data_IF_638659934457
#
_entry.id   IF_638659934457
#
_cell.length_a   1.000
_cell.length_b   1.000
_cell.length_c   1.000
_cell.angle_alpha   90.00
_cell.angle_beta   90.00
_cell.angle_gamma   90.00
#
_symmetry.space_group_name_H-M   'P 1'
#
loop_
_entity.id
_entity.type
_entity.pdbx_description
1 polymer ?
#
# COMPACT_ATOMS: atom_id res chain seq x y z
N UNK A 1 10.86 -40.97 26.37
CA UNK A 1 12.21 -39.68 26.85
C UNK A 1 12.30 -39.18 25.46
N UNK A 2 12.38 -38.79 24.46
CA UNK A 2 12.57 -37.74 23.82
C UNK A 2 11.55 -36.57 23.69
N UNK A 3 10.27 -37.24 24.08
CA UNK A 3 9.39 -35.89 24.44
C UNK A 3 9.28 -35.34 25.54
N UNK A 4 10.03 -35.83 26.60
CA UNK A 4 10.22 -35.01 27.80
C UNK A 4 11.32 -34.20 27.87
N UNK A 5 12.27 -34.02 27.22
CA UNK A 5 13.72 -33.95 27.04
C UNK A 5 13.63 -32.09 25.79
N UNK A 6 12.60 -32.48 24.65
CA UNK A 6 11.89 -31.10 24.22
C UNK A 6 11.36 -30.18 25.17
N UNK A 7 10.50 -30.76 26.08
CA UNK A 7 9.61 -30.32 26.72
C UNK A 7 10.10 -28.92 27.84
N UNK A 8 11.37 -30.16 28.47
CA UNK A 8 12.54 -29.57 29.42
C UNK A 8 13.21 -28.16 28.93
N UNK A 9 13.41 -28.31 27.28
CA UNK A 9 14.45 -27.59 26.20
C UNK A 9 13.09 -26.37 25.90
N UNK A 10 12.17 -26.59 25.89
CA UNK A 10 11.14 -25.31 25.27
C UNK A 10 10.71 -25.09 26.88
N UNK A 11 10.62 -25.08 27.76
CA UNK A 11 10.28 -24.37 29.30
C UNK A 11 11.94 -23.93 30.19
N UNK A 12 12.90 -24.13 29.40
CA UNK A 12 14.53 -23.47 29.62
C UNK A 12 14.27 -22.34 28.86
N UNK A 13 14.04 -22.63 27.69
CA UNK A 13 14.23 -21.67 26.75
C UNK A 13 12.57 -20.28 26.84
N UNK A 14 12.08 -20.44 26.70
CA UNK A 14 10.62 -20.45 26.74
C UNK A 14 10.42 -18.81 28.16
N UNK A 15 10.52 -20.01 29.02
CA UNK A 15 10.37 -19.09 30.42
C UNK A 15 11.08 -18.03 31.06
N UNK A 16 12.56 -17.80 30.88
CA UNK A 16 13.29 -16.81 31.21
C UNK A 16 12.62 -15.71 29.60
N UNK A 17 12.60 -16.13 28.59
CA UNK A 17 11.57 -14.72 27.57
C UNK A 17 10.64 -14.60 28.04
N UNK A 18 9.74 -14.87 28.73
CA UNK A 18 8.24 -15.06 29.48
C UNK A 18 8.86 -13.77 30.53
N UNK A 19 9.38 -14.34 31.71
CA UNK A 19 9.73 -13.61 32.57
C UNK A 19 10.75 -12.20 31.79
N UNK A 20 10.93 -12.60 31.31
CA UNK A 20 11.91 -10.81 29.98
C UNK A 20 10.72 -10.20 29.89
N UNK A 21 10.05 -10.55 28.87
CA UNK A 21 9.07 -9.84 28.32
C UNK A 21 7.75 -9.31 29.87
N UNK A 22 7.78 -10.01 30.99
CA UNK A 22 6.50 -9.95 31.64
C UNK A 22 7.39 -8.39 32.51
N UNK A 23 8.81 -9.10 32.99
CA UNK A 23 9.55 -7.36 33.55
C UNK A 23 9.63 -6.04 32.26
N UNK A 24 9.92 -6.38 31.50
CA UNK A 24 9.63 -5.01 30.49
C UNK A 24 8.52 -4.38 30.92
N UNK A 25 7.38 -5.49 30.92
CA UNK A 25 6.22 -4.69 30.79
C UNK A 25 5.41 -4.24 32.24
N UNK A 26 6.36 -4.92 33.29
CA UNK A 26 6.31 -4.04 34.53
C UNK A 26 6.69 -2.99 34.43
N UNK A 27 8.16 -2.73 33.91
CA UNK A 27 8.90 -1.21 33.89
C UNK A 27 7.95 -0.63 33.11
N UNK A 28 7.61 -0.70 31.98
CA UNK A 28 6.65 -0.12 31.26
C UNK A 28 5.42 0.51 31.66
N UNK A 29 4.99 -0.28 32.56
CA UNK A 29 3.69 0.06 33.81
C UNK A 29 4.16 0.94 34.97
N UNK A 30 5.26 0.78 35.29
CA UNK A 30 5.51 1.44 36.28
C UNK A 30 6.09 2.97 35.95
N UNK A 31 6.59 3.33 34.82
CA UNK A 31 7.92 4.05 34.58
C UNK A 31 6.26 4.93 33.53
N UNK A 32 5.16 4.57 32.98
CA UNK A 32 4.63 4.77 32.10
C UNK A 32 3.66 6.12 32.62
N UNK A 33 2.95 6.09 34.08
CA UNK A 33 2.26 6.81 34.80
C UNK A 33 2.56 8.45 34.62
N UNK A 34 4.53 8.33 35.83
CA UNK A 34 5.05 9.40 35.12
C UNK A 34 5.59 10.14 34.91
N UNK A 35 5.77 9.46 33.42
CA UNK A 35 5.99 9.96 32.40
C UNK A 35 4.95 10.48 31.52
N UNK A 36 3.72 10.16 31.83
CA UNK A 36 2.60 10.57 31.32
C UNK A 36 2.29 11.76 31.62
N UNK A 37 2.61 11.67 33.33
CA UNK A 37 2.10 13.01 34.04
C UNK A 37 3.10 14.14 33.65
N UNK A 38 4.11 13.67 33.52
CA UNK A 38 5.39 14.81 33.12
C UNK A 38 4.89 15.18 31.63
N UNK A 39 4.17 14.64 30.92
CA UNK A 39 4.46 15.10 29.18
C UNK A 39 2.67 15.68 29.52
N UNK A 40 1.63 15.36 30.42
CA UNK A 40 0.71 16.16 30.61
C UNK A 40 1.03 17.58 31.31
N UNK A 41 1.88 17.65 32.33
CA UNK A 41 2.36 18.83 32.97
C UNK A 41 2.85 20.13 32.10
N UNK A 42 3.89 19.32 31.06
CA UNK A 42 4.38 20.05 30.38
C UNK A 42 3.64 20.66 29.11
N UNK A 43 3.14 19.49 28.46
CA UNK A 43 2.56 19.41 27.11
C UNK A 43 0.90 20.28 27.22
N UNK A 44 0.33 20.21 28.10
CA UNK A 44 -0.87 20.95 28.30
C UNK A 44 -0.37 22.47 28.05
N UNK A 45 -0.09 23.18 28.70
CA UNK A 45 0.62 24.67 29.33
C UNK A 45 1.19 25.11 27.79
N UNK A 46 1.83 24.15 27.28
CA UNK A 46 2.81 24.24 25.90
C UNK A 46 1.79 24.17 24.24
N UNK A 47 1.16 23.91 24.64
CA UNK A 47 0.00 23.70 23.64
C UNK A 47 -0.87 25.04 23.48
N UNK A 48 -1.53 25.28 24.86
CA UNK A 48 -2.83 26.38 25.33
C UNK A 48 -1.45 27.82 25.27
N UNK A 49 -0.15 27.86 25.16
CA UNK A 49 0.55 28.77 24.43
C UNK A 49 1.00 28.68 23.16
N UNK A 50 1.85 27.75 22.73
CA UNK A 50 1.63 27.68 21.68
C UNK A 50 1.20 27.49 19.91
N UNK A 51 0.07 26.29 20.54
CA UNK A 51 -0.58 25.57 19.34
C UNK A 51 -1.81 26.98 18.68
N UNK A 52 -1.66 27.28 17.75
CA UNK A 52 -2.89 28.34 17.05
C UNK A 52 -2.93 27.20 15.80
N UNK A 53 -4.30 26.91 15.67
CA UNK A 53 -4.48 26.91 14.63
C UNK A 53 -5.26 27.97 13.86
N UNK A 54 -4.85 28.05 12.38
CA UNK A 54 -5.57 29.09 11.38
C UNK A 54 -6.66 28.97 11.22
N UNK A 55 -7.82 30.24 11.54
CA UNK A 55 -9.36 30.04 11.02
C UNK A 55 -9.29 29.44 9.09
N UNK A 56 -8.73 30.45 8.51
CA UNK A 56 -8.81 29.93 7.09
C UNK A 56 -7.31 29.97 6.53
N UNK A 57 -6.99 28.45 6.25
CA UNK A 57 -5.42 28.28 6.12
C UNK A 57 -4.68 28.91 4.62
N UNK A 58 -3.45 29.26 4.70
CA UNK A 58 -2.99 29.87 3.48
C UNK A 58 -2.48 28.01 2.30
N UNK A 59 -3.53 27.91 2.00
CA UNK A 59 -2.93 26.72 0.70
C UNK A 59 -2.05 27.94 -0.24
N UNK A 60 -0.78 27.54 -0.47
CA UNK A 60 0.04 28.40 -1.24
C UNK A 60 0.18 27.11 -2.65
N UNK A 61 -0.33 27.52 -3.71
CA UNK A 61 -0.14 26.68 -5.28
C UNK A 61 1.35 26.76 -5.61
N UNK A 62 1.91 25.30 -5.75
CA UNK A 62 3.07 24.59 -6.10
C UNK A 62 3.05 24.36 -7.82
N UNK A 63 4.31 24.77 -8.06
CA UNK A 63 4.78 23.96 -9.32
C UNK A 63 5.38 22.38 -8.68
N UNK A 64 5.36 21.17 -9.14
CA UNK A 64 5.99 20.23 -9.56
C UNK A 64 7.66 20.36 -9.10
N UNK A 65 8.17 21.42 -9.74
CA UNK A 65 9.78 21.97 -9.88
C UNK A 65 10.14 22.03 -8.47
N UNK A 66 8.94 23.00 -7.50
CA UNK A 66 9.23 23.21 -6.39
C UNK A 66 9.20 22.42 -5.32
N UNK A 67 8.67 20.55 -5.79
CA UNK A 67 8.60 19.67 -4.61
C UNK A 67 9.92 19.59 -3.73
N UNK A 68 10.50 19.91 -2.86
CA UNK A 68 11.88 18.60 -2.18
C UNK A 68 11.23 17.04 -3.06
N UNK A 69 12.34 16.74 -3.04
CA UNK A 69 12.62 15.08 -3.79
C UNK A 69 11.64 14.08 -3.17
N UNK A 70 11.84 14.05 -1.84
CA UNK A 70 11.19 12.97 -0.63
C UNK A 70 10.01 13.30 -0.97
N UNK A 71 9.17 14.97 -0.90
CA UNK A 71 7.81 15.10 -1.14
C UNK A 71 7.21 14.77 -2.75
N UNK A 72 8.29 14.87 -3.73
CA UNK A 72 7.86 14.22 -4.91
C UNK A 72 7.57 13.00 -5.18
N UNK A 73 8.64 12.21 -4.53
CA UNK A 73 8.72 10.52 -4.83
C UNK A 73 7.29 10.67 -4.16
N UNK A 74 6.93 10.66 -2.76
CA UNK A 74 5.88 10.40 -2.35
C UNK A 74 4.42 10.35 -3.08
N UNK A 75 4.20 11.78 -3.68
CA UNK A 75 3.12 12.32 -3.92
C UNK A 75 2.96 11.74 -5.22
N UNK A 76 3.84 11.72 -6.21
CA UNK A 76 3.78 11.21 -7.56
C UNK A 76 3.52 9.52 -6.99
N UNK A 77 4.05 8.71 -6.33
CA UNK A 77 4.07 7.05 -6.27
C UNK A 77 2.46 7.38 -5.86
N UNK A 78 1.64 7.64 -5.13
CA UNK A 78 0.09 8.10 -4.67
C UNK A 78 -0.80 8.82 -6.30
N UNK A 79 0.01 9.50 -6.76
CA UNK A 79 -0.67 9.66 -8.06
C UNK A 79 -0.96 8.77 -9.05
N UNK A 80 0.00 7.77 -9.11
CA UNK A 80 0.20 6.89 -10.14
C UNK A 80 -0.66 5.90 -10.14
N UNK A 81 -0.52 5.46 -8.38
CA UNK A 81 -1.38 4.17 -8.01
C UNK A 81 -3.04 4.45 -8.26
N UNK A 82 -3.45 5.96 -8.60
CA UNK A 82 -4.55 6.15 -8.83
C UNK A 82 -4.96 6.46 -9.81
N UNK A 83 -4.32 6.41 -10.82
CA UNK A 83 -4.60 6.98 -12.65
C UNK A 83 -5.52 5.57 -13.23
N UNK A 84 -5.23 4.86 -13.01
CA UNK A 84 -5.85 3.66 -13.26
C UNK A 84 -7.01 3.50 -13.08
N UNK A 85 -7.37 3.99 -11.61
CA UNK A 85 -9.06 3.98 -11.58
C UNK A 85 -10.03 5.14 -12.16
N UNK A 86 -8.90 6.15 -12.36
CA UNK A 86 -9.76 7.51 -13.28
C UNK A 86 -9.34 8.46 -12.39
N UNK A 87 -8.57 8.52 -11.48
CA UNK A 87 -8.48 9.42 -10.35
C UNK A 87 -7.66 11.08 -11.41
N UNK A 88 -7.96 12.46 -11.37
CA UNK A 88 -7.35 13.26 -11.84
C UNK A 88 -6.85 14.26 -11.22
N UNK A 89 -5.49 14.57 -11.68
CA UNK A 89 -4.45 15.68 -10.84
C UNK A 89 -5.31 17.25 -10.69
N UNK A 90 -5.77 18.01 -9.78
CA UNK A 90 -6.01 19.03 -9.41
C UNK A 90 -4.87 20.22 -8.74
N UNK A 91 -3.75 19.80 -8.50
CA UNK A 91 -3.07 21.07 -8.08
C UNK A 91 -2.15 20.21 -7.19
N UNK A 92 -0.75 20.69 -6.69
CA UNK A 92 -0.05 21.10 -5.85
C UNK A 92 0.04 22.28 -4.77
N UNK A 93 -0.18 21.88 -3.36
CA UNK A 93 0.01 22.98 -2.40
C UNK A 93 1.02 22.72 -1.20
N UNK A 94 1.27 23.91 -0.94
CA UNK A 94 2.63 23.57 0.13
C UNK A 94 1.67 24.82 1.45
N UNK A 95 1.57 24.07 2.73
CA UNK A 95 0.57 25.12 3.77
C UNK A 95 1.36 25.02 4.68
N UNK A 96 2.10 26.51 5.35
CA UNK A 96 3.19 26.54 6.49
C UNK A 96 2.11 27.18 7.29
N UNK A 97 2.32 26.76 9.05
CA UNK A 97 1.19 26.65 9.69
C UNK A 97 -0.10 26.06 10.05
N UNK A 98 -0.17 25.05 9.27
CA UNK A 98 -1.40 24.45 9.66
C UNK A 98 -0.87 23.39 10.96
N UNK A 99 0.26 22.70 10.93
CA UNK A 99 1.00 22.07 11.81
C UNK A 99 2.48 22.70 12.42
N UNK A 100 2.43 23.05 13.33
CA UNK A 100 3.50 24.11 14.42
C UNK A 100 4.52 23.08 13.79
N UNK A 101 5.38 23.95 13.49
CA UNK A 101 7.04 23.62 12.97
C UNK A 101 7.18 22.89 12.38
N UNK A 102 6.22 22.70 10.84
CA UNK A 102 6.62 22.04 9.81
C UNK A 102 5.54 22.64 8.70
N UNK A 103 6.21 21.52 7.83
CA UNK A 103 5.71 22.17 6.45
C UNK A 103 4.29 20.66 6.19
N UNK A 104 3.66 20.95 5.61
CA UNK A 104 3.03 19.82 4.61
C UNK A 104 2.78 20.57 3.51
N UNK A 105 3.18 19.55 2.43
CA UNK A 105 2.73 19.24 0.87
C UNK A 105 1.70 18.47 0.89
N UNK A 106 0.95 19.17 -0.31
CA UNK A 106 -0.39 18.13 -0.62
C UNK A 106 -0.66 18.31 -2.25
N UNK A 107 -1.21 16.85 -2.51
CA UNK A 107 -1.01 16.63 -3.75
C UNK A 107 -2.90 16.49 -4.08
N UNK A 108 -3.77 17.24 -4.41
CA UNK A 108 -4.56 17.37 -4.58
C UNK A 108 -5.63 16.71 -5.62
N UNK A 109 -6.09 15.38 -5.42
CA UNK A 109 -7.08 14.27 -6.89
C UNK A 109 -8.01 14.28 -6.41
N UNK A 110 -8.91 13.90 -7.28
CA UNK A 110 -10.21 13.18 -7.57
C UNK A 110 -10.50 12.26 -8.41
N UNK A 111 -11.75 11.77 -8.11
CA UNK A 111 -12.55 10.81 -9.25
C UNK A 111 -13.87 11.20 -9.43
N UNK A 112 -13.96 11.86 -10.47
CA UNK A 112 -15.37 12.57 -11.07
C UNK A 112 -16.54 11.70 -10.93
N UNK A 113 -16.35 11.19 -11.68
CA UNK A 113 -17.60 9.84 -11.79
C UNK A 113 -18.30 9.69 -10.27
N UNK A 114 -17.28 8.85 -9.64
CA UNK A 114 -18.02 8.70 -8.33
C UNK A 114 -17.81 9.62 -6.83
N UNK A 115 -17.39 11.19 -6.97
CA UNK A 115 -17.45 11.73 -6.55
C UNK A 115 -15.93 11.72 -5.60
N UNK A 116 -15.28 11.50 -5.08
CA UNK A 116 -14.41 10.90 -4.45
C UNK A 116 -13.15 11.66 -4.43
N UNK A 117 -12.99 12.77 -3.31
CA UNK A 117 -11.70 13.26 -3.82
C UNK A 117 -10.69 12.57 -2.75
N UNK A 118 -9.27 12.64 -2.76
CA UNK A 118 -7.95 12.23 -2.54
C UNK A 118 -6.95 13.37 -2.32
N UNK A 119 -6.20 13.31 -0.91
CA UNK A 119 -5.51 13.97 -0.95
C UNK A 119 -4.15 13.15 -0.80
N UNK A 120 -3.14 13.64 -1.17
CA UNK A 120 -2.00 12.89 -0.47
C UNK A 120 -0.76 13.84 0.20
N UNK A 121 -0.37 13.77 1.40
CA UNK A 121 0.09 13.91 2.28
C UNK A 121 1.41 14.01 1.93
N UNK A 122 2.35 15.19 2.31
CA UNK A 122 3.63 14.81 3.16
C UNK A 122 4.27 16.00 3.92
N UNK A 123 4.49 15.32 4.93
CA UNK A 123 4.94 16.11 6.52
C UNK A 123 6.37 16.26 6.55
N UNK A 124 7.14 17.78 6.89
CA UNK A 124 8.28 17.58 7.23
C UNK A 124 8.22 18.70 8.34
N UNK A 125 8.95 17.90 9.30
CA UNK A 125 9.03 18.49 10.48
C UNK A 125 10.21 19.61 10.85
N UNK A 126 10.07 20.28 11.35
CA UNK A 126 11.83 21.83 11.18
C UNK A 126 12.68 21.05 12.13
N UNK A 127 12.23 19.76 12.77
CA UNK A 127 13.40 19.61 14.09
C UNK A 127 12.99 17.86 13.67
N UNK A 128 14.54 17.49 12.44
CA UNK A 128 15.05 16.40 12.29
C UNK A 128 14.45 14.86 13.05
N UNK A 129 13.90 15.05 14.63
CA UNK A 129 13.69 14.14 15.46
C UNK A 129 12.02 13.62 15.67
N UNK A 130 11.61 14.32 14.88
CA UNK A 130 10.08 14.00 14.77
C UNK A 130 9.49 12.91 13.28
N UNK A 131 10.67 12.50 12.55
CA UNK A 131 10.72 12.15 10.99
C UNK A 131 9.42 12.24 10.17
N UNK A 132 10.26 12.24 8.66
CA UNK A 132 9.13 12.71 7.47
C UNK A 132 7.72 11.67 8.04
N UNK A 133 6.28 12.43 7.65
CA UNK A 133 5.31 11.12 7.56
C UNK A 133 4.78 11.74 6.56
N UNK A 134 4.28 10.93 5.85
CA UNK A 134 3.07 10.68 4.74
C UNK A 134 1.87 9.84 4.82
N UNK A 135 0.92 10.26 4.33
CA UNK A 135 -0.22 9.74 4.13
C UNK A 135 -1.30 10.26 3.33
N UNK A 136 -1.88 9.12 2.94
CA UNK A 136 -3.51 9.22 1.84
C UNK A 136 -4.68 9.17 2.56
N UNK A 137 -5.41 10.28 2.25
CA UNK A 137 -6.81 10.04 2.25
C UNK A 137 -7.83 10.79 1.65
N UNK A 138 -8.81 9.57 1.17
CA UNK A 138 -9.83 9.71 0.77
C UNK A 138 -10.95 10.17 1.23
N UNK A 139 -12.09 11.22 1.11
CA UNK A 139 -13.27 12.23 1.17
C UNK A 139 -13.90 12.02 0.53
N UNK A 140 -15.53 11.55 0.69
CA UNK A 140 -16.74 11.77 0.18
C UNK A 140 -17.87 12.17 1.02
N UNK A 141 -18.39 13.26 0.04
CA UNK A 141 -19.59 14.08 0.91
C UNK A 141 -21.07 13.18 -0.08
N UNK A 142 -21.83 13.04 1.32
CA UNK A 142 -22.61 12.56 1.02
C UNK A 142 -24.36 13.65 0.84
N UNK A 143 -25.03 13.85 0.13
CA UNK A 143 -26.27 14.48 -0.04
C UNK A 143 -26.77 15.05 1.11
N UNK A 144 -26.22 14.69 2.23
CA UNK A 144 -26.78 14.94 3.35
C UNK A 144 -25.92 16.26 4.41
N UNK A 145 -24.64 16.18 3.36
CA UNK A 145 -23.58 17.04 4.12
C UNK A 145 -22.49 16.46 4.84
N UNK A 146 -22.79 14.86 4.91
CA UNK A 146 -22.10 13.98 5.97
C UNK A 146 -21.01 14.05 5.26
N UNK A 147 -19.95 13.43 5.73
CA UNK A 147 -18.31 12.86 4.97
C UNK A 147 -17.99 12.06 5.39
N UNK A 148 -17.60 10.93 4.75
CA UNK A 148 -17.16 9.95 4.91
C UNK A 148 -15.34 9.69 4.68
N UNK A 149 -14.47 9.79 5.66
CA UNK A 149 -12.91 9.89 4.85
C UNK A 149 -12.37 8.58 5.55
N UNK A 150 -11.30 8.07 5.02
CA UNK A 150 -10.48 7.19 5.29
C UNK A 150 -9.19 7.47 4.86
N UNK A 151 -8.31 6.81 5.49
CA UNK A 151 -6.84 7.53 6.18
C UNK A 151 -5.61 6.51 6.53
N UNK A 152 -4.94 6.76 6.08
CA UNK A 152 -3.56 5.50 6.70
C UNK A 152 -2.70 5.85 7.17
N UNK A 153 -2.74 7.97 7.82
CA UNK A 153 -2.34 8.29 9.23
C UNK A 153 -1.56 8.04 10.41
N UNK A 154 -0.42 7.26 10.43
CA UNK A 154 0.16 6.71 11.08
C UNK A 154 -0.03 7.43 12.68
N UNK A 155 -0.61 8.21 13.11
CA UNK A 155 -0.55 8.97 14.05
C UNK A 155 -2.22 9.18 14.55
N UNK A 156 -2.62 9.57 16.04
CA UNK A 156 -3.45 9.44 16.31
C UNK A 156 -4.15 10.78 16.16
N UNK A 157 -5.10 11.42 15.58
CA UNK A 157 -5.96 12.76 15.32
C UNK A 157 -5.93 13.01 17.28
N UNK A 158 -5.39 14.53 17.51
CA UNK A 158 -5.51 15.62 18.22
C UNK A 158 -6.60 15.59 18.90
N UNK A 159 -7.78 16.11 18.07
CA UNK A 159 -9.14 16.36 18.77
C UNK A 159 -10.53 15.12 17.78
N UNK A 160 -11.25 15.00 18.16
CA UNK A 160 -12.60 14.13 18.12
C UNK A 160 -12.90 14.68 16.50
N UNK A 161 -12.77 13.93 15.65
CA UNK A 161 -13.70 14.39 14.48
C UNK A 161 -15.32 15.25 14.44
N UNK A 162 -15.50 15.87 13.86
CA UNK A 162 -16.82 16.55 14.29
C UNK A 162 -18.10 15.63 13.80
N UNK A 163 -19.48 16.13 14.10
CA UNK A 163 -20.92 14.76 14.23
C UNK A 163 -20.69 14.81 12.67
N UNK A 164 -20.44 15.60 11.86
CA UNK A 164 -20.48 15.52 10.29
C UNK A 164 -19.25 14.51 9.74
N UNK A 165 -18.43 14.62 10.39
CA UNK A 165 -17.13 13.69 9.63
C UNK A 165 -16.91 12.37 10.51
N UNK A 166 -17.18 11.61 9.69
CA UNK A 166 -16.78 9.84 9.98
C UNK A 166 -15.61 9.51 9.53
N UNK A 167 -14.80 9.39 10.47
CA UNK A 167 -13.02 9.11 10.02
C UNK A 167 -12.89 7.97 10.47
N UNK A 168 -12.41 7.39 9.38
CA UNK A 168 -11.67 5.72 9.11
C UNK A 168 -10.52 5.71 9.15
N UNK A 169 -9.51 5.38 10.31
CA UNK A 169 -8.13 5.28 10.11
C UNK A 169 -7.41 3.74 10.35
N UNK A 170 -7.13 3.70 8.97
CA UNK A 170 -6.28 2.31 8.59
C UNK A 170 -4.96 2.54 8.65
N UNK A 171 -4.10 2.43 9.67
CA UNK A 171 -2.49 2.80 9.90
C UNK A 171 -2.09 1.57 8.97
N UNK A 172 -2.13 0.54 9.00
CA UNK A 172 -1.55 -0.81 8.34
C UNK A 172 -1.85 -0.87 7.16
N UNK A 173 -2.75 -0.04 6.60
CA UNK A 173 -2.88 -0.28 5.00
C UNK A 173 -2.43 1.01 4.32
N UNK A 174 -1.03 0.42 3.86
CA UNK A 174 -0.03 1.04 3.45
C UNK A 174 -0.11 1.69 1.82
N UNK A 175 -1.21 1.15 0.98
CA UNK A 175 -0.69 1.33 -0.67
C UNK A 175 -1.70 2.18 -0.50
N UNK A 176 -1.81 3.17 -1.32
CA UNK A 176 -2.91 3.81 -1.57
C UNK A 176 -4.18 3.37 -2.04
N UNK A 177 -3.71 2.55 -3.17
CA UNK A 177 -5.08 1.99 -4.21
C UNK A 177 -5.73 1.06 -3.18
N UNK A 178 -5.13 0.00 -2.25
CA UNK A 178 -5.62 -0.52 -1.44
C UNK A 178 -6.53 0.03 -0.86
N UNK A 179 -6.15 1.22 0.20
CA UNK A 179 -7.38 2.16 0.68
C UNK A 179 -8.54 2.79 0.01
N UNK A 180 -8.08 3.16 -1.43
CA UNK A 180 -9.24 2.99 -2.26
C UNK A 180 -10.24 2.39 -2.76
N UNK A 181 -9.80 1.31 -2.85
CA UNK A 181 -10.41 0.00 -3.26
C UNK A 181 -11.60 -0.27 -1.73
N UNK A 182 -11.06 -0.40 -0.58
CA UNK A 182 -12.03 -0.08 0.99
C UNK A 182 -13.04 1.39 0.86
N UNK A 183 -12.62 2.31 0.60
CA UNK A 183 -12.94 3.42 0.90
C UNK A 183 -14.42 2.97 -0.47
N UNK A 184 -14.10 3.37 -1.40
CA UNK A 184 -14.93 2.53 -2.74
C UNK A 184 -16.71 1.72 -2.48
N UNK A 185 -15.61 0.71 -1.92
CA UNK A 185 -16.60 -0.59 -1.38
C UNK A 185 -17.19 -0.23 -0.42
N UNK A 186 -16.74 0.47 0.56
CA UNK A 186 -17.43 1.10 1.99
C UNK A 186 -18.56 1.91 1.85
N UNK A 187 -18.48 2.87 0.23
CA UNK A 187 -19.61 3.74 -0.17
C UNK A 187 -20.68 3.18 -1.02
N UNK A 188 -20.07 2.28 -1.45
CA UNK A 188 -21.21 1.37 -2.53
C UNK A 188 -22.13 0.66 -1.38
N UNK A 189 -21.13 -0.39 -0.32
CA UNK A 189 -22.13 -0.83 1.05
C UNK A 189 -23.56 0.23 1.62
N UNK A 190 -22.82 1.32 1.67
CA UNK A 190 -23.49 2.77 2.77
C UNK A 190 -24.73 3.00 1.51
N UNK A 191 -24.42 2.52 0.41
CA UNK A 191 -25.74 2.53 -0.60
C UNK A 191 -26.07 3.90 -0.70
N UNK A 192 -26.12 5.41 0.03
CA UNK A 192 -25.91 6.50 0.06
C UNK A 192 -25.63 7.43 -1.19
N UNK A 193 -26.50 8.42 -1.52
CA UNK A 193 -26.06 9.86 -2.41
C UNK A 193 -25.00 10.28 -2.47
N UNK A 194 -24.58 9.72 -2.90
CA UNK A 194 -22.93 11.01 -3.07
C UNK A 194 -22.91 12.60 -3.67
N UNK A 195 -22.61 12.91 -3.53
CA UNK A 195 -22.53 14.55 -3.57
C UNK A 195 -21.35 14.83 -4.54
N UNK A 196 -21.37 15.20 -5.91
CA UNK A 196 -20.49 15.52 -6.80
C UNK A 196 -19.92 17.77 -6.64
N UNK A 197 -20.56 17.91 -6.07
CA UNK A 197 -20.38 19.39 -5.53
C UNK A 197 -19.07 19.70 -5.56
N UNK A 198 -18.32 18.89 -4.07
CA UNK A 198 -17.17 18.76 -3.90
C UNK A 198 -16.05 18.65 -4.75
N UNK A 199 -16.31 17.73 -6.10
CA UNK A 199 -15.34 17.64 -7.28
C UNK A 199 -15.46 18.63 -8.88
N UNK A 200 -16.97 19.02 -8.61
CA UNK A 200 -16.77 20.37 -9.64
C UNK A 200 -16.43 21.50 -9.14
N UNK A 201 -16.40 21.78 -7.87
CA UNK A 201 -15.33 22.57 -7.05
C UNK A 201 -13.79 22.75 -7.21
N UNK A 202 -13.63 21.59 -6.59
CA UNK A 202 -12.21 21.10 -7.06
C UNK A 202 -11.40 21.37 -8.45
N UNK A 203 -12.85 20.73 -9.58
CA UNK A 203 -11.97 21.13 -10.87
C UNK A 203 -11.59 23.06 -11.36
N UNK A 204 -12.74 24.00 -10.30
CA UNK A 204 -12.98 25.21 -10.58
C UNK A 204 -11.77 26.02 -9.54
N UNK A 205 -11.80 25.98 -8.59
CA UNK A 205 -10.79 26.46 -7.38
C UNK A 205 -10.79 25.32 -6.02
N UNK A 206 -9.33 24.63 -6.80
CA UNK A 206 -8.46 23.69 -5.43
C UNK A 206 -8.11 24.24 -4.11
N UNK A 207 -7.60 25.05 -4.39
CA UNK A 207 -7.26 26.25 -3.46
C UNK A 207 -8.22 26.09 -2.26
N UNK A 208 -9.49 26.81 -2.80
CA UNK A 208 -10.52 27.28 -1.96
C UNK A 208 -11.37 26.10 -1.57
N UNK A 209 -11.63 24.67 -2.15
CA UNK A 209 -11.73 23.69 -1.40
C UNK A 209 -11.21 23.51 -0.42
N UNK A 210 -9.40 23.35 -0.40
CA UNK A 210 -8.59 23.23 0.91
C UNK A 210 -9.05 23.84 2.01
N UNK A 211 -9.03 24.91 1.74
CA UNK A 211 -9.37 26.45 2.29
C UNK A 211 -10.64 26.18 3.44
N UNK A 212 -11.75 25.96 2.47
CA UNK A 212 -13.42 25.42 3.00
C UNK A 212 -13.70 24.18 3.96
N UNK A 213 -12.87 23.26 3.30
CA UNK A 213 -13.03 21.85 4.27
C UNK A 213 -12.08 21.91 5.05
N UNK A 214 -11.04 22.51 5.36
CA UNK A 214 -10.68 23.06 6.54
C UNK A 214 -11.10 23.55 7.39
N UNK A 215 -11.45 25.03 7.57
CA UNK A 215 -12.36 26.31 7.67
C UNK A 215 -13.46 25.28 8.25
N UNK A 216 -14.33 24.38 7.54
CA UNK A 216 -15.55 23.50 7.75
C UNK A 216 -15.30 23.16 9.42
N UNK A 217 -14.07 21.45 9.43
CA UNK A 217 -13.46 20.95 10.40
C UNK A 217 -13.57 22.30 11.67
N UNK A 218 -12.85 23.40 11.49
CA UNK A 218 -12.20 24.27 12.58
C UNK A 218 -13.58 24.88 13.02
N UNK A 219 -14.98 25.20 12.05
CA UNK A 219 -15.80 25.75 12.69
C UNK A 219 -16.74 25.33 13.61
N UNK A 220 -16.67 23.76 13.41
CA UNK A 220 -17.33 22.30 13.91
C UNK A 220 -16.73 22.33 14.97
N UNK A 221 -15.51 21.99 15.19
CA UNK A 221 -14.71 21.69 16.62
C UNK A 221 -14.48 23.15 17.62
N UNK A 222 -15.18 24.74 17.15
CA UNK A 222 -15.15 25.65 17.95
C UNK A 222 -16.40 25.33 18.27
N UNK A 223 -17.36 25.21 17.61
CA UNK A 223 -18.73 25.36 17.92
C UNK A 223 -19.29 24.14 19.33
N UNK A 224 -18.51 22.95 19.02
CA UNK A 224 -18.51 21.92 20.11
C UNK A 224 -17.25 21.99 21.31
N UNK A 225 -16.83 23.48 21.16
CA UNK A 225 -16.28 23.54 22.66
C UNK A 225 -14.94 23.22 22.55
N UNK A 226 -14.11 22.27 21.57
CA UNK A 226 -12.68 22.21 21.43
C UNK A 226 -11.66 23.18 21.19
N UNK A 227 -12.31 24.37 20.96
CA UNK A 227 -11.11 25.37 20.08
C UNK A 227 -11.58 27.07 20.70
N UNK A 228 -10.98 28.03 20.95
CA UNK A 228 -11.64 29.02 20.75
C UNK A 228 -11.16 29.91 20.25
N UNK A 229 -11.80 30.65 19.41
CA UNK A 229 -11.56 31.51 18.41
C UNK A 229 -10.94 32.65 19.19
N UNK A 230 -9.97 33.51 18.72
CA UNK A 230 -8.91 35.02 19.42
C UNK A 230 -9.69 35.85 18.90
N UNK A 231 -9.81 36.47 19.71
CA UNK A 231 -10.25 38.08 19.68
C UNK A 231 -9.62 38.73 18.97
N UNK A 232 -10.21 39.20 17.59
CA UNK A 232 -8.41 40.33 16.51
C UNK A 232 -7.98 39.40 15.85
N UNK A 233 -7.42 37.90 15.73
CA UNK A 233 -6.83 36.96 15.13
C UNK A 233 -7.41 36.46 14.53
N UNK A 234 -7.00 35.53 13.41
CA UNK A 234 -7.98 35.09 12.30
C UNK A 234 -7.27 33.86 12.77
N UNK A 235 -7.25 33.26 13.85
CA UNK A 235 -6.90 32.04 14.63
C UNK A 235 -7.66 31.80 16.15
N UNK A 236 -7.73 30.43 16.31
CA UNK A 236 -8.58 29.20 17.17
C UNK A 236 -7.17 29.01 17.97
N UNK A 237 -7.59 28.87 19.40
CA UNK A 237 -6.85 28.38 20.35
C UNK A 237 -7.17 26.98 21.15
N UNK A 238 -6.82 26.21 21.31
CA UNK A 238 -7.26 24.82 21.98
C UNK A 238 -7.92 24.88 23.01
N UNK A 239 -9.08 25.17 23.74
CA UNK A 239 -10.03 24.90 24.93
C UNK A 239 -9.05 24.27 26.06
N UNK A 240 -9.09 24.62 27.17
CA UNK A 240 -8.51 24.09 28.24
C UNK A 240 -8.39 22.45 27.88
N UNK A 241 -9.90 21.74 28.13
CA UNK A 241 -10.50 20.38 27.64
C UNK A 241 -9.96 19.93 26.14
N UNK A 242 -9.38 20.89 24.91
CA UNK A 242 -9.39 20.74 24.23
C UNK A 242 -8.00 20.18 24.05
N UNK A 243 -6.80 21.02 24.83
CA UNK A 243 -5.52 20.63 25.15
C UNK A 243 -4.92 19.42 25.83
N UNK A 244 -5.84 19.20 27.13
CA UNK A 244 -5.92 18.27 28.07
C UNK A 244 -5.92 16.60 26.90
N UNK A 245 -7.43 17.01 26.37
CA UNK A 245 -7.71 15.77 25.62
C UNK A 245 -6.60 15.11 24.41
N UNK A 246 -6.13 16.64 23.35
CA UNK A 246 -5.17 16.78 22.43
C UNK A 246 -4.07 16.04 23.13
N UNK A 247 -3.09 16.48 23.90
CA UNK A 247 -1.72 16.08 24.96
C UNK A 247 -2.34 14.31 25.58
N UNK A 248 -3.55 14.43 25.89
CA UNK A 248 -3.79 12.51 26.36
C UNK A 248 -3.66 12.09 25.66
N UNK A 249 -4.09 12.22 23.99
CA UNK A 249 -4.50 11.03 22.66
C UNK A 249 -2.90 11.23 22.44
N UNK A 250 -2.05 11.88 22.20
CA UNK A 250 -0.80 12.06 21.44
C UNK A 250 0.51 11.62 22.63
N UNK A 251 0.14 11.75 23.90
CA UNK A 251 1.27 11.28 24.38
C UNK A 251 1.75 9.46 24.63
N UNK A 252 2.78 9.36 24.74
CA UNK A 252 2.99 8.35 24.95
C UNK A 252 2.91 7.40 26.29
N UNK A 253 2.58 6.39 26.73
CA UNK A 253 2.04 5.49 25.75
C UNK A 253 0.83 5.27 25.16
N UNK A 254 -0.21 6.47 25.41
CA UNK A 254 -1.57 6.30 24.88
C UNK A 254 -1.35 6.96 23.65
N UNK A 255 -0.90 7.09 22.93
CA UNK A 255 -0.83 7.46 21.62
C UNK A 255 -0.85 6.04 20.68
N UNK A 256 0.27 5.52 20.68
CA UNK A 256 -0.32 4.30 20.04
C UNK A 256 -1.48 3.21 20.57
N UNK A 257 -1.99 3.20 21.19
CA UNK A 257 -2.89 2.84 22.09
C UNK A 257 -4.71 3.32 21.54
N UNK A 258 -4.63 5.05 21.43
CA UNK A 258 -5.57 4.97 20.50
C UNK A 258 -5.73 5.24 19.19
N UNK A 259 -4.41 4.55 18.64
CA UNK A 259 -4.00 4.53 17.35
C UNK A 259 -4.49 3.14 16.45
N UNK A 260 -4.30 2.18 17.53
CA UNK A 260 -4.38 0.90 17.45
C UNK A 260 -6.31 0.56 17.89
N UNK A 261 -6.72 1.53 18.56
CA UNK A 261 -8.14 1.90 18.86
C UNK A 261 -9.15 2.30 18.36
N UNK A 262 -8.53 3.23 17.19
CA UNK A 262 -9.47 3.76 15.96
C UNK A 262 -8.94 2.43 14.78
N UNK A 263 -7.81 2.31 14.95
CA UNK A 263 -7.95 0.78 13.65
C UNK A 263 -8.49 -0.07 13.82
N UNK A 264 -8.43 -0.47 14.90
CA UNK A 264 -9.43 -1.66 15.59
C UNK A 264 -11.07 -1.21 15.37
N UNK A 265 -11.60 0.18 15.31
CA UNK A 265 -12.79 0.32 15.34
C UNK A 265 -13.41 0.90 13.79
N UNK A 266 -11.93 1.01 13.10
CA UNK A 266 -12.36 0.61 11.42
C UNK A 266 -12.48 -0.63 10.97
N UNK A 267 -11.66 -1.35 11.43
CA UNK A 267 -11.90 -2.74 10.93
C UNK A 267 -12.83 -3.52 11.15
N UNK A 268 -13.40 -2.63 12.46
CA UNK A 268 -14.82 -3.80 12.72
C UNK A 268 -16.08 -3.15 12.04
N UNK A 269 -15.82 -2.38 11.74
CA UNK A 269 -16.90 -1.31 10.78
C UNK A 269 -16.57 -1.99 9.75
N UNK A 270 -15.86 -1.89 8.67
CA UNK A 270 -16.01 -2.20 7.70
C UNK A 270 -15.87 -3.95 7.93
N UNK A 271 -15.83 -4.69 8.68
CA UNK A 271 -16.26 -6.13 9.00
C UNK A 271 -17.65 -6.35 8.48
N UNK A 272 -18.31 -5.13 9.45
CA UNK A 272 -19.88 -5.20 9.39
C UNK A 272 -20.32 -4.65 7.99
N UNK A 273 -19.68 -4.52 7.13
CA UNK A 273 -19.84 -4.26 5.89
C UNK A 273 -19.22 -5.49 4.84
N UNK A 274 -18.80 -6.29 4.95
CA UNK A 274 -18.57 -7.57 4.52
C UNK A 274 -16.92 -7.41 3.98
N UNK A 275 -16.02 -6.10 4.61
CA UNK A 275 -15.09 -5.70 3.83
C UNK A 275 -13.83 -6.16 4.57
N UNK A 276 -13.13 -7.00 4.12
CA UNK A 276 -12.14 -7.96 5.28
C UNK A 276 -10.73 -6.68 4.63
N UNK A 277 -10.11 -6.60 6.05
CA UNK A 277 -9.14 -5.28 5.60
C UNK A 277 -7.60 -6.13 5.78
N UNK A 278 -7.95 -7.28 6.29
CA UNK A 278 -6.62 -8.57 6.44
C UNK A 278 -6.37 -8.67 5.34
N UNK A 279 -7.06 -8.68 3.99
CA UNK A 279 -6.56 -9.01 2.60
C UNK A 279 -5.72 -7.78 2.03
N UNK A 280 -5.74 -6.82 2.29
CA UNK A 280 -5.07 -5.25 2.13
C UNK A 280 -3.78 -4.52 2.90
N UNK A 281 -3.47 -6.11 4.01
CA UNK A 281 -2.50 -5.97 4.73
C UNK A 281 -1.33 -6.76 4.60
N UNK A 282 0.06 -6.19 4.95
CA UNK A 282 1.14 -7.45 3.97
C UNK A 282 2.10 -6.57 3.15
N UNK A 283 2.39 -7.96 3.16
CA UNK A 283 3.71 -7.74 1.64
C UNK A 283 2.63 -7.34 0.38
N UNK A 284 3.30 -6.34 -0.96
CA UNK A 284 2.52 -5.89 -1.67
C UNK A 284 2.14 -7.56 -2.25
N UNK A 285 2.86 -8.24 -2.97
CA UNK A 285 2.19 -9.37 -3.58
C UNK A 285 1.05 -10.23 -3.28
N UNK A 286 0.89 -9.79 -2.07
CA UNK A 286 -0.52 -10.70 -0.97
C UNK A 286 -1.60 -10.09 -1.15
N UNK A 287 -1.31 -8.33 -1.69
CA UNK A 287 -1.65 -7.66 -1.45
C UNK A 287 -3.06 -7.41 -2.92
N UNK A 288 -4.36 -7.98 -3.08
CA UNK A 288 -5.07 -7.97 -4.35
C UNK A 288 -5.78 -5.76 -4.42
N UNK A 289 -5.81 -5.47 -5.18
CA UNK A 289 -6.11 -4.23 -5.22
C UNK A 289 -6.83 -3.84 -6.74
N UNK A 290 -7.02 -4.83 -7.72
CA UNK A 290 -8.02 -4.99 -8.93
C UNK A 290 -8.60 -6.49 -9.29
N UNK A 291 -9.62 -6.23 -9.17
CA UNK A 291 -9.99 -7.77 -10.03
C UNK A 291 -10.94 -7.35 -10.81
N UNK A 292 -10.99 -8.57 -11.81
CA UNK A 292 -11.60 -8.26 -13.13
C UNK A 292 -12.42 -9.82 -13.78
N UNK A 293 -13.45 -10.22 -13.95
CA UNK A 293 -13.52 -11.16 -14.27
C UNK A 293 -13.67 -11.53 -15.98
N UNK A 294 -13.15 -12.39 -16.75
CA UNK A 294 -12.99 -13.01 -18.23
C UNK A 294 -14.03 -13.19 -18.47
N UNK A 295 -14.39 -12.51 -19.76
CA UNK A 295 -15.87 -12.91 -21.11
C UNK A 295 -15.50 -14.86 -21.11
N UNK A 296 -16.66 -15.55 -21.13
CA UNK A 296 -16.37 -17.03 -20.97
C UNK A 296 -15.85 -16.93 -22.78
N UNK A 297 -14.42 -17.57 -22.73
CA UNK A 297 -13.87 -17.53 -24.10
C UNK A 297 -12.74 -18.70 -23.65
N UNK A 298 -12.21 -19.69 -24.43
CA UNK A 298 -11.31 -20.46 -24.94
C UNK A 298 -10.13 -20.95 -23.69
N UNK A 299 -10.19 -22.11 -23.21
CA UNK A 299 -9.62 -22.55 -21.95
C UNK A 299 -7.70 -22.20 -22.15
N UNK A 300 -7.61 -21.53 -20.83
CA UNK A 300 -6.15 -20.44 -21.16
C UNK A 300 -5.56 -21.88 -20.32
N UNK A 301 -4.63 -22.24 -21.78
CA UNK A 301 -3.69 -23.81 -21.38
C UNK A 301 -2.23 -23.37 -21.68
N UNK A 302 -1.85 -22.61 -22.12
CA UNK A 302 -0.82 -21.84 -22.21
C UNK A 302 0.00 -20.34 -21.69
N UNK A 303 1.33 -20.21 -21.10
CA UNK A 303 1.40 -18.69 -20.70
C UNK A 303 1.17 -17.83 -21.89
N UNK A 304 1.56 -18.09 -23.14
CA UNK A 304 1.73 -17.40 -24.28
C UNK A 304 0.04 -16.77 -23.93
N UNK A 305 -0.77 -17.57 -24.32
CA UNK A 305 -2.28 -17.73 -24.19
C UNK A 305 -3.14 -16.83 -22.85
N UNK A 306 -2.10 -16.98 -21.59
CA UNK A 306 -3.13 -15.87 -20.87
C UNK A 306 -2.39 -14.87 -20.60
N UNK A 307 -1.16 -14.44 -21.30
CA UNK A 307 -0.28 -13.58 -21.58
C UNK A 307 -1.29 -12.15 -22.52
N UNK A 308 -1.70 -13.14 -23.15
CA UNK A 308 -2.61 -12.07 -24.21
C UNK A 308 -3.59 -11.28 -23.14
N UNK A 309 -4.57 -12.36 -22.58
CA UNK A 309 -5.40 -11.16 -21.24
C UNK A 309 -4.49 -10.98 -20.61
N UNK A 310 -3.82 -10.92 -20.14
CA UNK A 310 -3.06 -9.55 -18.86
C UNK A 310 -2.93 -8.50 -19.63
N UNK A 311 -2.07 -8.42 -20.55
CA UNK A 311 -1.58 -7.54 -20.76
C UNK A 311 -1.89 -6.63 -21.38
N UNK A 312 -3.12 -6.42 -21.56
CA UNK A 312 -4.16 -5.01 -21.16
C UNK A 312 -4.03 -4.32 -20.00
N UNK A 313 -4.58 -5.25 -18.67
CA UNK A 313 -4.54 -4.98 -17.47
C UNK A 313 -3.02 -4.71 -17.51
N UNK A 314 -1.97 -5.14 -17.48
CA UNK A 314 -0.58 -4.78 -17.12
C UNK A 314 -0.36 -3.59 -17.92
N UNK A 315 -0.55 -2.44 -19.21
CA UNK A 315 -0.68 -1.74 -19.55
C UNK A 315 -1.63 -0.68 -19.10
N UNK A 316 -2.81 -0.89 -18.43
CA UNK A 316 -3.56 0.02 -17.95
C UNK A 316 -2.66 0.70 -16.09
N UNK A 317 -2.46 -0.84 -15.94
CA UNK A 317 -1.54 -0.24 -14.39
C UNK A 317 -0.33 0.61 -14.63
N UNK A 318 0.45 0.09 -15.33
CA UNK A 318 1.46 0.74 -15.81
C UNK A 318 1.94 0.69 -17.43
N UNK A 319 1.77 1.59 -18.10
CA UNK A 319 2.08 2.43 -19.39
C UNK A 319 3.34 1.49 -19.92
N UNK A 320 4.50 1.30 -18.93
CA UNK A 320 6.04 1.17 -18.79
C UNK A 320 6.07 -0.36 -18.73
N UNK A 321 5.39 -0.65 -17.95
CA UNK A 321 5.36 -2.32 -17.32
C UNK A 321 5.85 -3.15 -18.93
N UNK A 322 7.31 -3.98 -18.32
CA UNK A 322 7.74 -5.23 -18.94
C UNK A 322 7.07 -6.40 -18.44
N UNK A 323 7.04 -7.48 -19.17
CA UNK A 323 7.15 -8.47 -18.33
C UNK A 323 8.42 -8.98 -18.19
N UNK A 324 8.61 -9.46 -17.00
CA UNK A 324 9.95 -10.13 -16.08
C UNK A 324 9.63 -11.68 -15.92
N UNK A 325 8.82 -12.32 -15.63
CA UNK A 325 8.47 -13.54 -15.08
C UNK A 325 7.69 -14.00 -14.90
N UNK A 326 7.31 -15.47 -15.31
CA UNK A 326 5.59 -16.38 -15.61
C UNK A 326 6.23 -17.22 -14.31
N UNK A 327 5.05 -17.18 -13.51
CA UNK A 327 5.23 -18.83 -12.09
C UNK A 327 3.77 -19.07 -12.63
N UNK A 328 3.56 -20.59 -12.94
CA UNK A 328 2.77 -21.53 -13.09
C UNK A 328 2.15 -22.24 -11.88
N UNK A 329 1.42 -21.95 -10.91
CA UNK A 329 0.72 -23.32 -10.05
C UNK A 329 0.21 -24.49 -11.05
N UNK A 330 1.07 -25.30 -9.94
CA UNK A 330 0.70 -26.70 -11.50
C UNK A 330 -0.27 -27.61 -10.12
N UNK A 331 -1.27 -28.52 -10.42
CA UNK A 331 -1.65 -29.83 -9.55
C UNK A 331 -1.94 -30.68 -10.40
N UNK A 332 -2.12 -31.81 -10.17
CA UNK A 332 -2.67 -32.95 -10.49
C UNK A 332 -4.05 -33.62 -10.16
N UNK A 333 -4.88 -33.90 -10.93
CA UNK A 333 -6.10 -34.46 -10.89
C UNK A 333 -6.24 -36.29 -10.59
N UNK A 334 -6.79 -36.75 -10.23
CA UNK A 334 -7.60 -38.18 -9.79
C UNK A 334 -6.71 -38.80 -11.00
N UNK A 335 -6.74 -38.77 -11.86
CA UNK A 335 -6.62 -39.23 -13.52
C UNK A 335 -4.83 -39.44 -13.83
N UNK A 336 -4.18 -38.52 -12.81
CA UNK A 336 -3.01 -37.90 -13.30
C UNK A 336 -2.57 -36.50 -14.13
N UNK A 337 -3.31 -35.91 -14.83
CA UNK A 337 -3.41 -34.93 -15.56
C UNK A 337 -3.04 -33.53 -14.61
N UNK A 338 -2.13 -33.29 -15.43
CA UNK A 338 -1.28 -32.27 -15.12
C UNK A 338 -2.66 -30.79 -15.18
N UNK A 339 -2.97 -29.89 -14.01
CA UNK A 339 -3.71 -28.69 -14.22
C UNK A 339 -3.15 -27.36 -13.82
N UNK A 340 -3.68 -26.46 -14.38
CA UNK A 340 -2.72 -25.42 -14.11
C UNK A 340 -3.30 -24.55 -13.53
N UNK A 341 -3.07 -24.41 -12.18
CA UNK A 341 -4.73 -23.61 -11.05
C UNK A 341 -4.46 -22.33 -10.90
N UNK A 342 -3.42 -21.66 -10.80
CA UNK A 342 -2.83 -19.87 -11.37
C UNK A 342 -1.71 -19.56 -12.20
N UNK A 343 -1.84 -18.65 -12.63
CA UNK A 343 -0.48 -18.03 -13.26
C UNK A 343 -0.11 -16.56 -12.76
N UNK A 344 0.98 -16.74 -12.17
CA UNK A 344 1.24 -15.62 -11.58
C UNK A 344 2.38 -14.59 -12.67
N UNK A 345 2.01 -13.34 -13.70
CA UNK A 345 2.59 -12.94 -14.47
C UNK A 345 3.79 -11.69 -13.44
N UNK A 346 4.90 -11.40 -13.17
CA UNK A 346 5.83 -10.57 -12.47
C UNK A 346 5.83 -9.42 -13.84
N UNK A 347 5.61 -8.02 -13.50
CA UNK A 347 5.96 -6.73 -14.25
C UNK A 347 6.82 -5.93 -14.09
N UNK A 348 8.09 -5.55 -14.36
CA UNK A 348 8.90 -4.67 -13.66
C UNK A 348 8.37 -3.22 -14.50
N UNK A 349 8.31 -2.09 -14.28
CA UNK A 349 8.96 -0.70 -14.60
C UNK A 349 9.41 0.36 -14.39
N UNK A 350 10.30 1.34 -15.10
CA UNK A 350 11.03 2.26 -14.38
C UNK A 350 10.95 3.38 -15.01
N UNK A 351 10.75 4.10 -14.58
CA UNK A 351 11.12 6.04 -15.05
C UNK A 351 11.72 6.77 -14.41
N UNK A 352 12.79 7.62 -15.59
CA UNK A 352 13.86 8.32 -15.07
C UNK A 352 13.68 9.71 -14.79
N UNK A 353 13.79 10.31 -13.77
CA UNK A 353 13.49 11.90 -13.82
C UNK A 353 14.87 12.38 -13.86
N UNK A 354 15.63 12.95 -15.11
CA UNK A 354 16.98 13.67 -15.43
C UNK A 354 17.16 15.12 -13.93
N UNK A 355 15.87 15.57 -14.07
CA UNK A 355 16.30 17.09 -13.53
C UNK A 355 16.47 16.36 -11.90
N UNK A 356 16.01 15.67 -11.43
CA UNK A 356 15.73 15.07 -10.19
C UNK A 356 17.21 14.24 -10.39
N UNK A 357 17.72 13.59 -11.04
CA UNK A 357 18.47 12.38 -11.09
C UNK A 357 17.85 11.52 -10.22
N UNK A 358 16.56 11.13 -10.20
CA UNK A 358 16.28 9.93 -9.47
C UNK A 358 15.43 9.22 -10.23
N UNK A 359 15.95 7.45 -10.34
CA UNK A 359 15.11 6.66 -10.94
C UNK A 359 14.07 6.00 -10.13
N UNK A 360 12.49 5.90 -10.71
CA UNK A 360 11.64 4.71 -9.62
C UNK A 360 11.75 3.41 -10.45
N UNK A 361 11.67 2.64 -9.69
CA UNK A 361 11.70 1.14 -10.03
C UNK A 361 10.01 0.66 -9.53
N UNK A 362 9.58 0.47 -10.00
CA UNK A 362 8.16 0.09 -9.82
C UNK A 362 7.88 -1.76 -10.28
N UNK A 363 6.73 -2.41 -9.04
CA UNK A 363 7.18 -3.80 -9.73
C UNK A 363 5.44 -4.29 -9.34
N UNK A 364 4.72 -5.14 -9.94
CA UNK A 364 3.59 -6.01 -9.37
C UNK A 364 3.34 -7.11 -9.99
N UNK A 365 2.33 -7.81 -9.86
CA UNK A 365 2.14 -9.07 -10.57
C UNK A 365 0.40 -8.90 -11.39
N UNK A 366 0.10 -9.68 -11.89
CA UNK A 366 -1.03 -10.24 -12.35
C UNK A 366 -1.64 -11.54 -12.24
N UNK A 367 -2.41 -11.82 -11.21
CA UNK A 367 -2.51 -13.46 -11.03
C UNK A 367 -4.28 -13.52 -12.32
N UNK A 368 -3.62 -14.93 -12.74
CA UNK A 368 -4.73 -15.15 -13.67
C UNK A 368 -5.32 -16.75 -12.74
N UNK A 369 -6.00 -16.83 -12.92
CA UNK A 369 -6.79 -18.30 -12.50
C UNK A 369 -8.14 -18.47 -13.69
N UNK A 370 -7.51 -19.71 -14.34
CA UNK A 370 -8.79 -20.15 -15.64
C UNK A 370 -9.65 -20.51 -15.44
N UNK A 371 -9.59 -21.33 -14.21
CA UNK A 371 -10.68 -22.08 -13.85
C UNK A 371 -11.69 -20.95 -12.66
N UNK A 372 -11.49 -20.11 -12.17
CA UNK A 372 -12.37 -18.92 -11.75
C UNK A 372 -13.20 -17.95 -12.58
N UNK A 373 -11.93 -17.87 -13.52
CA UNK A 373 -12.30 -16.93 -14.78
C UNK A 373 -11.75 -15.43 -14.37
N UNK A 374 -11.09 -15.23 -13.54
CA UNK A 374 -10.38 -14.12 -13.04
C UNK A 374 -9.42 -13.75 -13.38
N UNK A 375 -8.87 -12.15 -13.16
CA UNK A 375 -7.75 -12.36 -13.25
C UNK A 375 -7.16 -10.71 -11.80
N UNK A 376 -6.58 -11.02 -11.44
CA UNK A 376 -5.85 -10.09 -10.44
C UNK A 376 -5.20 -9.42 -10.20
N UNK A 377 -4.90 -8.37 -9.81
CA UNK A 377 -3.78 -6.93 -9.79
C UNK A 377 -3.10 -7.04 -8.19
N UNK A 378 -1.86 -6.97 -7.80
CA UNK A 378 -1.06 -7.26 -6.83
C UNK A 378 -0.85 -5.49 -6.68
N UNK A 379 -0.77 -5.19 -5.60
CA UNK A 379 -0.13 -4.25 -4.85
C UNK A 379 1.01 -3.56 -5.79
N UNK A 380 1.28 -2.56 -5.90
CA UNK A 380 2.61 -2.19 -6.74
C UNK A 380 3.86 -2.07 -5.65
N UNK A 381 4.94 -2.66 -5.25
CA UNK A 381 6.19 -2.15 -4.71
C UNK A 381 6.82 -0.87 -5.76
N UNK A 382 7.09 -0.12 -4.78
CA UNK A 382 7.77 0.26 -5.44
C UNK A 382 9.56 1.17 -4.47
N UNK A 383 10.45 1.37 -5.30
CA UNK A 383 11.38 2.21 -4.83
C UNK A 383 12.59 2.94 -5.76
N UNK A 384 13.35 3.63 -5.60
CA UNK A 384 13.84 4.77 -5.93
C UNK A 384 15.34 4.81 -5.84
N UNK A 385 16.06 5.00 -6.97
CA UNK A 385 17.37 5.02 -6.89
C UNK A 385 17.90 7.06 -6.66
N UNK A 386 18.72 7.40 -6.20
CA UNK A 386 18.72 8.91 -6.29
C UNK A 386 20.63 9.01 -6.49
N UNK A 387 21.16 9.94 -7.37
CA UNK A 387 22.30 9.67 -7.75
C UNK A 387 22.90 11.19 -6.78
N UNK A 388 23.60 11.48 -6.36
CA UNK A 388 24.36 12.70 -5.50
C UNK A 388 24.81 13.74 -6.57
N UNK A 389 25.53 13.36 -7.77
CA UNK A 389 26.03 14.24 -9.09
C UNK A 389 25.38 13.16 -10.65
N UNK A 390 25.95 14.08 -11.41
CA UNK A 390 26.25 14.01 -12.55
C UNK A 390 26.31 12.59 -13.16
N UNK A 391 27.74 12.12 -12.62
CA UNK A 391 28.62 11.17 -12.68
C UNK A 391 28.06 9.36 -12.81
N UNK A 392 27.59 10.31 -11.34
CA UNK A 392 26.30 8.51 -10.74
C UNK A 392 25.04 8.85 -11.30
N UNK A 393 24.83 9.81 -12.07
CA UNK A 393 23.42 9.52 -12.65
C UNK A 393 23.56 9.24 -13.79
N UNK A 394 24.85 9.44 -14.82
CA UNK A 394 25.26 8.99 -15.81
C UNK A 394 25.27 7.31 -15.67
N UNK A 395 26.09 6.99 -14.82
CA UNK A 395 25.96 5.65 -14.80
C UNK A 395 25.07 4.86 -14.01
N UNK A 396 24.11 5.49 -13.57
CA UNK A 396 22.77 4.65 -13.20
C UNK A 396 22.08 4.33 -14.20
N UNK A 397 22.34 5.18 -15.13
CA UNK A 397 21.49 5.76 -16.28
C UNK A 397 21.70 4.81 -17.81
N UNK A 398 23.33 4.06 -17.55
CA UNK A 398 23.76 3.59 -18.63
C UNK A 398 23.33 1.76 -18.86
N UNK A 399 22.73 1.43 -17.83
CA UNK A 399 22.32 0.42 -18.06
C UNK A 399 20.56 0.14 -17.74
N UNK A 400 19.79 -0.44 -18.46
CA UNK A 400 18.09 -0.52 -18.44
C UNK A 400 18.06 -1.79 -16.89
N UNK A 401 17.59 -1.01 -15.70
CA UNK A 401 17.19 -1.91 -15.13
C UNK A 401 16.03 -3.55 -15.56
N UNK A 402 15.24 -3.44 -16.76
CA UNK A 402 14.47 -4.17 -17.15
C UNK A 402 15.35 -5.22 -17.73
N UNK A 403 15.09 -6.70 -17.66
CA UNK A 403 15.50 -7.84 -18.49
C UNK A 403 14.08 -8.11 -18.71
N UNK A 404 13.37 -7.54 -19.99
CA UNK A 404 11.81 -7.58 -20.39
C UNK A 404 12.10 -9.40 -21.07
N UNK A 405 11.44 -10.49 -20.70
CA UNK A 405 11.18 -11.96 -21.31
C UNK A 405 10.23 -11.37 -22.11
N UNK A 406 10.40 -11.80 -23.58
CA UNK A 406 9.23 -12.15 -24.64
C UNK A 406 9.08 -12.80 -24.82
N UNK A 407 7.50 -13.11 -24.76
CA UNK A 407 6.88 -14.26 -25.12
C UNK A 407 6.58 -14.57 -26.81
N UNK A 408 7.32 -15.09 -27.52
CA UNK A 408 7.30 -15.36 -29.25
C UNK A 408 6.89 -16.25 -29.61
N UNK A 409 6.70 -16.83 -31.09
CA UNK A 409 6.41 -17.91 -31.52
C UNK A 409 7.08 -19.41 -31.23
N UNK A 410 8.54 -18.91 -31.01
CA UNK A 410 9.51 -19.54 -30.92
C UNK A 410 9.73 -20.46 -29.46
N UNK A 411 8.80 -19.76 -28.18
CA UNK A 411 8.89 -19.98 -27.28
C UNK A 411 8.40 -21.59 -27.08
N UNK A 412 9.04 -22.50 -26.49
CA UNK A 412 8.30 -24.03 -26.17
C UNK A 412 7.91 -23.86 -24.81
N UNK A 413 6.46 -23.14 -25.42
CA UNK A 413 5.58 -23.57 -24.01
C UNK A 413 4.90 -24.25 -22.80
N UNK A 414 4.38 -24.53 -22.00
CA UNK A 414 4.18 -25.40 -21.16
C UNK A 414 3.56 -26.56 -21.49
N UNK A 415 3.04 -26.75 -22.66
CA UNK A 415 2.54 -27.99 -23.64
C UNK A 415 3.48 -28.90 -23.87
N UNK A 416 4.27 -28.02 -24.39
CA UNK A 416 5.58 -28.64 -24.88
C UNK A 416 6.68 -29.23 -24.08
N UNK A 417 7.08 -28.62 -22.72
CA UNK A 417 8.33 -28.21 -21.92
C UNK A 417 7.51 -29.53 -20.61
N UNK A 418 6.24 -29.52 -20.39
CA UNK A 418 5.91 -30.38 -18.73
C UNK A 418 6.15 -31.65 -19.29
N UNK A 419 6.18 -32.78 -20.77
CA UNK A 419 6.20 -33.95 -20.82
C UNK A 419 8.05 -34.19 -20.67
N UNK A 420 8.84 -33.40 -21.07
CA UNK A 420 10.17 -33.33 -20.75
C UNK A 420 10.38 -33.68 -19.72
N UNK A 421 9.79 -32.27 -18.67
CA UNK A 421 10.47 -31.87 -17.68
C UNK A 421 9.73 -33.45 -16.70
N UNK A 422 8.74 -33.53 -17.09
CA UNK A 422 7.90 -34.85 -16.19
C UNK A 422 8.82 -36.14 -16.23
N UNK A 423 9.06 -36.68 -17.11
CA UNK A 423 9.88 -37.84 -17.85
C UNK A 423 11.18 -37.80 -16.81
N UNK A 424 11.84 -36.68 -16.97
CA UNK A 424 13.10 -36.35 -15.77
C UNK A 424 12.65 -36.47 -14.67
N UNK A 425 12.03 -35.36 -13.97
CA UNK A 425 11.78 -35.46 -12.50
C UNK A 425 11.28 -37.16 -12.04
N UNK A 426 10.29 -37.62 -12.62
CA UNK A 426 9.95 -39.48 -12.94
C UNK A 426 11.58 -39.74 -12.17
N UNK A 427 12.21 -39.74 -13.57
CA UNK A 427 13.56 -40.70 -13.70
C UNK A 427 14.78 -40.58 -11.95
N UNK A 428 14.60 -38.67 -11.43
CA UNK A 428 14.98 -38.37 -9.91
C UNK A 428 14.29 -39.21 -8.86
N UNK A 429 12.73 -39.18 -9.10
CA UNK A 429 11.87 -39.41 -7.93
C UNK A 429 12.19 -40.72 -8.10
N UNK A 430 12.32 -41.95 -9.04
CA UNK A 430 12.57 -42.88 -8.95
C UNK A 430 11.72 -43.92 -8.58
N UNK A 431 11.30 -44.41 -7.59
CA UNK A 431 10.15 -45.38 -6.95
C UNK A 431 9.20 -44.61 -6.16
N UNK A 432 9.50 -43.53 -5.74
CA UNK A 432 8.21 -42.64 -5.10
C UNK A 432 7.79 -41.70 -5.73
N UNK A 433 6.77 -41.23 -5.09
CA UNK A 433 5.84 -40.32 -5.87
C UNK A 433 6.29 -39.24 -5.56
N UNK A 434 6.00 -37.89 -6.53
CA UNK A 434 6.25 -36.65 -6.27
C UNK A 434 4.81 -35.92 -6.57
N UNK A 435 4.83 -34.90 -6.13
CA UNK A 435 3.67 -33.89 -6.68
C UNK A 435 4.44 -32.49 -7.23
N UNK A 436 3.80 -32.34 -8.40
CA UNK A 436 3.99 -31.32 -8.61
C UNK A 436 3.87 -30.20 -8.57
N UNK A 437 4.23 -28.66 -8.15
CA UNK A 437 3.99 -28.02 -7.20
C UNK A 437 4.24 -26.79 -8.50
N UNK A 438 5.06 -26.04 -9.39
CA UNK A 438 5.04 -24.76 -9.94
C UNK A 438 6.02 -25.07 -11.46
N UNK A 439 5.47 -24.21 -12.36
CA UNK A 439 7.08 -24.16 -13.52
C UNK A 439 6.87 -22.52 -13.56
N UNK A 440 8.31 -22.36 -13.30
CA UNK A 440 8.75 -20.99 -13.52
C UNK A 440 9.56 -20.60 -14.76
N UNK A 441 9.11 -19.12 -15.48
CA UNK A 441 9.45 -18.71 -17.03
C UNK A 441 10.30 -17.70 -16.62
N UNK A 442 11.71 -17.82 -16.77
CA UNK A 442 12.43 -16.71 -16.38
C UNK A 442 13.87 -16.16 -17.10
N UNK A 443 14.11 -15.31 -17.53
CA UNK A 443 15.47 -15.09 -18.31
C UNK A 443 16.72 -15.06 -17.28
N UNK A 444 17.65 -15.96 -17.23
CA UNK A 444 18.64 -16.11 -16.72
C UNK A 444 19.47 -14.80 -17.22
N UNK A 445 21.07 -15.08 -16.24
CA UNK A 445 21.90 -14.08 -16.24
C UNK A 445 22.72 -13.34 -17.32
N UNK A 446 22.48 -14.03 -18.75
CA UNK A 446 22.86 -13.70 -20.21
C UNK A 446 21.36 -13.21 -20.40
N UNK A 447 20.24 -13.43 -20.00
CA UNK A 447 18.68 -12.64 -20.68
C UNK A 447 18.43 -14.33 -21.56
N UNK A 448 19.04 -15.18 -21.24
CA UNK A 448 18.08 -16.44 -22.10
C UNK A 448 16.92 -17.18 -21.51
N UNK A 449 15.44 -16.70 -22.43
CA UNK A 449 14.60 -17.58 -21.18
C UNK A 449 15.26 -19.09 -20.78
N UNK A 450 14.51 -19.54 -19.81
CA UNK A 450 14.69 -21.05 -18.96
C UNK A 450 13.46 -21.22 -18.13
N UNK A 451 12.98 -22.39 -18.35
CA UNK A 451 11.63 -22.60 -17.91
C UNK A 451 12.44 -24.00 -16.55
N UNK A 452 12.04 -23.54 -15.29
CA UNK A 452 12.31 -24.60 -13.98
C UNK A 452 10.82 -25.06 -13.57
N UNK A 453 11.00 -26.09 -13.54
CA UNK A 453 9.66 -27.50 -13.39
C UNK A 453 10.44 -27.73 -11.57
N UNK A 454 9.35 -27.14 -10.65
CA UNK A 454 9.54 -27.69 -9.66
C UNK A 454 8.77 -28.80 -9.39
N UNK A 455 8.96 -29.95 -8.41
CA UNK A 455 8.06 -30.95 -7.89
C UNK A 455 8.42 -31.33 -6.23
N UNK A 456 7.76 -31.95 -5.50
CA UNK A 456 8.41 -32.23 -3.96
C UNK A 456 7.75 -33.99 -4.14
N UNK A 457 8.99 -34.81 -3.59
CA UNK A 457 8.69 -35.90 -2.96
C UNK A 457 7.95 -35.98 -1.72
N UNK A 458 7.57 -37.30 -1.41
CA UNK A 458 6.87 -37.79 -0.45
C UNK A 458 7.56 -37.09 0.68
N UNK A 459 8.94 -37.25 1.11
CA UNK A 459 9.70 -36.68 2.11
C UNK A 459 9.81 -35.52 2.16
N UNK A 460 9.30 -34.52 1.70
CA UNK A 460 9.50 -32.99 1.59
C UNK A 460 11.08 -32.40 0.57
N UNK A 461 11.38 -33.25 -0.06
CA UNK A 461 12.53 -32.51 -0.77
C UNK A 461 12.20 -32.33 -2.10
N UNK A 462 12.65 -30.90 -2.37
CA UNK A 462 12.24 -30.58 -4.03
C UNK A 462 13.26 -31.13 -4.72
N UNK A 463 12.60 -31.45 -5.43
CA UNK A 463 12.95 -31.36 -7.36
C UNK A 463 12.48 -30.34 -7.92
N UNK A 464 13.62 -30.30 -9.07
CA UNK A 464 13.72 -29.29 -10.14
C UNK A 464 14.24 -29.92 -11.05
N UNK A 465 14.05 -29.39 -12.12
CA UNK A 465 14.37 -29.56 -13.45
C UNK A 465 14.62 -28.38 -14.28
N UNK A 466 16.01 -27.82 -15.18
CA UNK A 466 15.68 -26.52 -15.76
C UNK A 466 15.97 -26.78 -17.49
N UNK A 467 15.13 -26.45 -17.81
CA UNK A 467 14.66 -26.31 -19.85
C UNK A 467 15.28 -25.38 -20.32
N UNK A 468 15.41 -25.27 -21.51
CA UNK A 468 16.10 -24.13 -22.28
C UNK A 468 14.72 -23.76 -23.01
N UNK A 469 14.02 -22.37 -22.81
CA UNK A 469 12.70 -22.18 -23.26
C UNK A 469 12.46 -22.27 -24.88
N UNK A 470 13.60 -21.78 -25.70
CA UNK A 470 13.59 -22.00 -27.53
C UNK A 470 13.81 -23.12 -27.71
N UNK A 471 14.36 -24.18 -27.05
CA UNK A 471 14.88 -25.37 -27.69
C UNK A 471 14.01 -26.86 -26.74
N UNK A 472 13.60 -26.41 -25.71
CA UNK A 472 13.05 -27.58 -24.59
C UNK A 472 14.03 -28.39 -24.23
N UNK A 473 15.13 -28.46 -24.18
CA UNK A 473 16.40 -29.20 -23.81
C UNK A 473 16.27 -28.86 -22.58
N UNK A 474 16.77 -30.04 -21.68
CA UNK A 474 17.15 -30.17 -20.24
C UNK A 474 18.58 -29.26 -20.12
N UNK A 475 18.55 -28.36 -19.07
CA UNK A 475 19.61 -27.96 -18.95
C UNK A 475 20.25 -28.41 -17.57
N UNK A 476 19.53 -28.52 -16.87
CA UNK A 476 20.09 -28.76 -15.45
C UNK A 476 18.76 -29.91 -14.92
N UNK A 477 19.08 -30.79 -14.25
CA UNK A 477 18.37 -31.84 -13.69
C UNK A 477 18.59 -32.77 -12.54
#
# INVERSE_FOLDING_TARGET
>A
MRHSLLSLLRMIVLLPSYLLVLLVRLLKWLVAPPVLLLQLLIGVPLVLLRIRQPLRPHFRPIQETDLPDAAWTELANTAEALIPDGFIHYGDFRCDGLIQNAALWLRLLGQPEQGIGAIAAHIEYAASASGVRNFVEFATEFSDGRVLSTNNLNMPYSLPAPDYLARLQLKDVWEPRALYVLHRNLIAALARPVSLAKIERAVRDPAGLLIDSYAREIQALIAQGWLLPQPGADTARLSLWGAIAGVWRQAWPLSSLHLRAADRYARRLLAGHDLNVETFVGAAPGILVARQSLSAQTPISTVRAGYAHVRPLAQRTDPQAALEAVVVELGQDAAGTVLMLEFRYTFLGYADQNQRRIRRVNGFDILLDPKAATLAVTAMERHFEQAGDEAEWTELTADSPLAPLRLGPWLHDLDRVLPTALAVLDQHAGAGCHALESASLYPDEDGAPRWQVVAWTETDQPLHVILDARSGVVLDG
#
